data_IF_454206064147
#
_entry.id   IF_454206064147
#
_cell.length_a   1.000
_cell.length_b   1.000
_cell.length_c   1.000
_cell.angle_alpha   90.00
_cell.angle_beta   90.00
_cell.angle_gamma   90.00
#
_symmetry.space_group_name_H-M   'P 1'
#
loop_
_entity.id
_entity.type
_entity.pdbx_description
1 polymer ?
#
# COMPACT_ATOMS: atom_id res chain seq x y z
N UNK A 1 15.64 -7.02 -11.78
CA UNK A 1 15.99 -5.91 -10.95
C UNK A 1 16.21 -4.80 -11.76
N UNK A 2 15.29 -3.74 -11.42
CA UNK A 2 15.40 -2.21 -12.09
C UNK A 2 15.92 -2.00 -11.06
N UNK A 3 16.85 -0.85 -11.28
CA UNK A 3 17.18 0.44 -10.57
C UNK A 3 17.21 1.46 -10.72
N UNK A 4 15.78 2.07 -9.84
CA UNK A 4 15.22 3.10 -9.43
C UNK A 4 16.40 4.48 -9.34
N UNK A 5 16.68 5.26 -9.97
CA UNK A 5 17.31 6.45 -9.31
C UNK A 5 16.48 7.90 -9.53
N UNK A 6 16.35 8.51 -8.04
CA UNK A 6 15.91 9.80 -8.20
C UNK A 6 16.99 10.75 -7.76
N UNK A 7 17.54 11.66 -8.36
CA UNK A 7 18.05 12.93 -7.42
C UNK A 7 17.22 13.91 -7.26
N UNK A 8 17.53 14.53 -5.98
CA UNK A 8 17.12 15.39 -5.39
C UNK A 8 17.73 16.42 -4.95
N UNK A 9 17.42 17.72 -5.64
CA UNK A 9 18.31 18.79 -5.68
C UNK A 9 18.06 19.42 -3.87
N UNK A 10 18.71 20.05 -3.05
CA UNK A 10 18.52 20.64 -1.91
C UNK A 10 19.72 21.52 -1.55
N UNK A 11 19.43 22.45 -0.93
CA UNK A 11 20.48 23.48 0.11
C UNK A 11 20.68 22.09 1.50
N UNK A 12 22.27 22.62 1.84
CA UNK A 12 22.72 22.03 3.20
C UNK A 12 21.25 22.40 4.01
N UNK A 13 20.77 22.80 4.53
CA UNK A 13 20.26 23.70 5.58
C UNK A 13 18.89 22.88 5.77
N UNK A 14 18.45 22.19 4.82
CA UNK A 14 17.43 20.92 4.27
C UNK A 14 17.05 20.19 5.25
N UNK A 15 15.71 20.34 5.78
CA UNK A 15 15.59 18.44 6.42
C UNK A 15 14.87 17.79 5.66
N UNK A 16 15.05 16.53 5.56
CA UNK A 16 14.36 15.78 5.07
C UNK A 16 13.38 14.71 5.83
N UNK A 17 12.32 14.55 5.57
CA UNK A 17 11.83 12.94 5.92
C UNK A 17 11.06 11.68 4.98
N UNK A 18 11.85 10.87 5.79
CA UNK A 18 11.46 9.30 4.92
C UNK A 18 10.56 8.60 5.79
N UNK A 19 9.65 8.36 5.16
CA UNK A 19 8.79 7.56 5.48
C UNK A 19 8.64 5.88 5.14
N UNK A 20 9.11 4.84 5.35
CA UNK A 20 8.95 3.89 5.07
C UNK A 20 7.42 3.17 5.13
N UNK A 21 5.99 2.88 4.35
CA UNK A 21 5.20 2.85 4.38
C UNK A 21 4.79 1.11 3.93
N UNK A 22 4.38 -0.14 4.76
CA UNK A 22 4.13 -1.44 4.52
C UNK A 22 3.55 -2.24 5.28
N UNK A 23 3.03 -3.36 5.50
CA UNK A 23 2.53 -4.15 6.05
C UNK A 23 1.24 -3.94 6.68
N UNK A 24 0.57 -3.33 5.66
CA UNK A 24 -0.87 -2.04 5.67
C UNK A 24 -1.53 -2.65 5.67
N UNK A 25 -1.97 -3.90 5.33
CA UNK A 25 -3.07 -5.38 4.71
C UNK A 25 -4.03 -4.30 4.16
N UNK A 26 -4.26 -3.59 3.93
CA UNK A 26 -5.54 -2.54 3.24
C UNK A 26 -6.80 -4.10 3.11
N UNK A 27 -7.93 -4.11 3.20
CA UNK A 27 -8.80 -4.91 3.44
C UNK A 27 -9.39 -5.82 4.27
N UNK A 28 -8.95 -5.90 5.38
CA UNK A 28 -8.85 -6.50 6.83
C UNK A 28 -9.13 -5.47 7.87
N UNK A 29 -10.66 -6.51 8.85
CA UNK A 29 -11.02 -5.09 10.36
C UNK A 29 -9.65 -5.09 11.03
N UNK A 30 -8.38 -5.62 11.08
CA UNK A 30 -7.37 -5.38 11.67
C UNK A 30 -6.01 -3.95 11.25
N UNK A 31 -6.78 -3.66 10.03
CA UNK A 31 -5.70 -2.49 9.45
C UNK A 31 -6.54 -1.10 10.23
N UNK A 32 -5.53 -0.72 10.72
CA UNK A 32 -6.00 0.87 11.31
C UNK A 32 -5.87 1.53 9.94
N UNK A 33 -7.28 2.18 9.37
CA UNK A 33 -7.68 2.77 8.15
C UNK A 33 -7.16 4.34 8.73
N UNK A 34 -7.94 4.68 10.05
CA UNK A 34 -7.58 5.99 9.84
C UNK A 34 -6.13 6.31 10.98
N UNK A 35 -5.54 5.13 11.27
CA UNK A 35 -3.94 5.90 11.55
C UNK A 35 -3.30 6.24 10.01
N UNK A 36 -3.45 5.12 9.18
CA UNK A 36 -3.18 5.73 8.00
C UNK A 36 -3.14 6.61 7.81
N UNK A 37 -5.15 7.00 7.47
CA UNK A 37 -5.27 8.15 6.35
C UNK A 37 -4.46 9.23 7.57
N UNK A 38 -4.00 9.26 8.83
CA UNK A 38 -3.50 10.41 9.59
C UNK A 38 -2.13 10.51 9.08
N UNK A 39 -1.44 9.22 8.59
CA UNK A 39 -0.52 9.31 7.88
C UNK A 39 0.71 9.82 6.65
N UNK A 40 -0.77 9.66 5.63
CA UNK A 40 -0.69 9.95 4.58
C UNK A 40 -0.91 11.54 4.66
N UNK A 41 -2.10 12.04 5.70
CA UNK A 41 -2.53 13.57 5.55
C UNK A 41 -0.84 14.41 6.38
N UNK A 42 0.15 13.06 7.32
CA UNK A 42 0.69 13.91 7.93
C UNK A 42 2.30 14.04 6.43
N UNK A 43 1.86 12.92 5.95
CA UNK A 43 3.15 13.00 4.71
C UNK A 43 2.98 14.26 3.85
N UNK A 44 1.43 14.50 3.54
CA UNK A 44 1.23 15.14 2.60
C UNK A 44 1.08 16.95 2.46
N UNK A 45 1.29 17.09 4.02
CA UNK A 45 1.39 18.71 4.33
C UNK A 45 2.95 19.02 4.93
N UNK A 46 3.54 17.46 5.49
CA UNK A 46 5.60 17.80 5.40
C UNK A 46 5.62 18.52 3.85
N UNK A 47 6.57 19.76 3.86
CA UNK A 47 7.34 19.76 2.59
C UNK A 47 8.19 18.97 1.73
N UNK A 48 8.86 18.40 2.72
CA UNK A 48 10.26 17.96 2.58
C UNK A 48 9.63 16.26 2.59
N UNK A 49 9.25 15.80 2.72
CA UNK A 49 8.52 14.54 3.42
C UNK A 49 8.94 13.54 1.66
N UNK A 50 9.64 12.40 1.99
CA UNK A 50 10.00 11.65 1.06
C UNK A 50 9.18 9.97 1.32
N UNK A 51 8.21 8.98 0.84
CA UNK A 51 7.53 7.67 1.00
C UNK A 51 8.42 7.01 0.18
N UNK A 52 8.58 5.53 0.74
CA UNK A 52 8.82 4.36 0.12
C UNK A 52 7.59 3.40 0.67
N UNK A 53 7.36 2.57 -0.45
CA UNK A 53 6.36 1.70 -0.80
C UNK A 53 7.75 0.37 0.06
N UNK A 54 6.85 -0.45 1.07
CA UNK A 54 7.64 -2.15 1.78
C UNK A 54 6.93 -2.92 1.14
N UNK A 55 5.97 -2.69 0.71
CA UNK A 55 5.05 -4.01 -0.09
C UNK A 55 3.91 -4.01 1.65
N UNK A 56 3.54 -5.23 1.09
CA UNK A 56 1.75 -5.98 1.50
C UNK A 56 0.95 -4.89 1.77
N UNK A 57 0.75 -4.13 0.63
CA UNK A 57 -0.06 -2.72 0.92
C UNK A 57 -1.42 -3.50 1.17
N UNK A 58 -1.81 -4.34 0.29
CA UNK A 58 -3.41 -4.57 0.38
C UNK A 58 -3.61 -5.75 0.77
N UNK A 59 -4.30 -6.87 1.87
CA UNK A 59 -3.94 -8.66 2.19
C UNK A 59 -4.17 -9.43 1.39
N UNK A 60 -5.25 -9.25 0.36
CA UNK A 60 -5.31 -9.75 -0.61
C UNK A 60 -5.51 -11.27 -0.81
N UNK A 61 -5.54 -11.87 0.88
CA UNK A 61 -5.85 -13.47 0.77
C UNK A 61 -7.34 -13.67 0.30
N UNK A 62 -7.19 -14.66 -0.83
CA UNK A 62 -8.50 -14.94 -1.50
C UNK A 62 -8.88 -16.52 -0.62
N UNK A 63 -10.04 -16.88 -0.62
CA UNK A 63 -10.48 -18.48 -0.76
C UNK A 63 -9.45 -19.32 -1.23
N UNK A 64 -9.13 -19.11 -2.33
CA UNK A 64 -7.84 -20.01 -2.95
C UNK A 64 -7.09 -20.37 -1.25
N UNK A 65 -6.64 -19.71 -1.25
CA UNK A 65 -5.10 -19.64 0.07
C UNK A 65 -6.21 -20.20 1.72
N UNK A 66 -6.51 -21.28 1.23
CA UNK A 66 -7.04 -22.12 2.80
C UNK A 66 -6.63 -21.89 3.77
N UNK A 67 -5.35 -21.60 3.46
CA UNK A 67 -4.50 -21.73 4.98
C UNK A 67 -4.13 -20.61 5.60
N UNK A 68 -4.54 -19.23 4.75
CA UNK A 68 -4.57 -17.90 5.33
C UNK A 68 -5.76 -17.66 5.33
N UNK A 69 -6.69 -18.05 4.57
CA UNK A 69 -8.04 -17.30 4.46
C UNK A 69 -8.85 -17.28 5.75
N UNK A 70 -9.42 -15.72 6.32
CA UNK A 70 -10.17 -15.78 7.30
C UNK A 70 -11.12 -14.63 6.82
N UNK A 71 -12.27 -15.44 6.18
CA UNK A 71 -13.54 -14.59 6.23
C UNK A 71 -14.23 -13.42 6.99
N UNK A 72 -13.90 -14.08 8.12
CA UNK A 72 -14.56 -13.16 9.13
C UNK A 72 -13.99 -11.75 9.63
N UNK A 73 -12.82 -11.43 8.67
CA UNK A 73 -11.88 -10.84 9.29
C UNK A 73 -11.95 -9.42 8.11
N UNK A 74 -12.55 -10.23 6.90
CA UNK A 74 -13.13 -9.25 5.65
C UNK A 74 -13.52 -7.20 6.01
N UNK A 75 -12.75 -6.75 5.94
CA UNK A 75 -13.33 -5.31 5.99
C UNK A 75 -15.07 -5.23 5.74
N UNK A 76 -15.61 -4.19 6.82
CA UNK A 76 -17.08 -3.91 6.22
C UNK A 76 -17.28 -3.56 5.15
N UNK A 77 -16.82 -2.84 4.28
CA UNK A 77 -16.63 -1.88 3.03
C UNK A 77 -16.37 -2.91 1.81
N UNK A 78 -15.58 -4.39 2.26
CA UNK A 78 -15.48 -5.55 1.07
C UNK A 78 -17.19 -6.42 1.21
N UNK A 79 -17.72 -6.62 1.88
CA UNK A 79 -18.80 -7.20 2.01
C UNK A 79 -19.58 -7.70 0.28
N UNK A 80 -19.90 -6.32 -0.33
CA UNK A 80 -19.92 -6.57 -1.89
C UNK A 80 -19.33 -7.03 -2.58
N UNK A 81 -17.90 -7.10 -2.58
CA UNK A 81 -16.50 -7.38 -2.96
C UNK A 81 -15.74 -8.73 -2.85
N UNK A 82 -16.40 -9.60 -2.36
CA UNK A 82 -15.84 -10.76 -1.52
C UNK A 82 -15.17 -11.68 -2.43
N UNK A 83 -16.19 -11.81 -3.48
CA UNK A 83 -15.84 -12.40 -5.17
C UNK A 83 -14.79 -11.63 -5.90
N UNK A 84 -14.42 -10.50 -5.46
CA UNK A 84 -13.47 -9.42 -6.44
C UNK A 84 -12.38 -9.14 -5.43
N UNK A 85 -11.92 -9.78 -4.18
CA UNK A 85 -10.67 -9.07 -3.19
C UNK A 85 -9.98 -8.17 -3.92
N UNK A 86 -8.57 -9.29 -4.44
CA UNK A 86 -7.89 -8.62 -5.05
C UNK A 86 -7.91 -6.89 -5.57
N UNK A 87 -8.47 -7.07 -7.13
CA UNK A 87 -8.81 -6.24 -7.39
C UNK A 87 -9.51 -4.44 -6.93
N UNK A 88 -10.42 -4.85 -5.80
CA UNK A 88 -11.22 -4.13 -5.25
C UNK A 88 -10.20 -3.62 -3.68
N UNK A 89 -9.18 -3.86 -3.18
CA UNK A 89 -8.07 -3.82 -2.61
C UNK A 89 -7.53 -3.45 -3.06
N UNK A 90 -6.50 -3.75 -4.29
CA UNK A 90 -5.72 -2.46 -5.52
C UNK A 90 -6.10 -1.14 -5.25
N UNK A 91 -7.38 -0.83 -5.82
CA UNK A 91 -8.02 0.12 -5.74
C UNK A 91 -7.90 0.69 -4.25
N UNK A 92 -8.75 0.50 -3.66
CA UNK A 92 -8.72 0.97 -2.32
C UNK A 92 -6.88 1.27 -1.94
N UNK A 93 -6.20 0.13 -2.23
CA UNK A 93 -4.98 1.08 -1.21
C UNK A 93 -3.79 2.61 -2.37
N UNK A 94 -4.91 2.37 -3.82
CA UNK A 94 -4.30 3.59 -5.11
C UNK A 94 -5.03 4.97 -4.36
N UNK A 95 -6.06 4.33 -3.92
CA UNK A 95 -7.23 5.67 -3.31
C UNK A 95 -6.46 6.18 -2.15
N UNK A 96 -6.05 5.24 -1.12
CA UNK A 96 -5.38 5.47 -0.08
C UNK A 96 -4.35 6.50 -0.32
N UNK A 97 -3.43 5.92 -0.79
CA UNK A 97 -2.01 6.50 -1.16
C UNK A 97 -1.72 7.74 -2.19
N UNK A 98 -2.48 7.96 -2.99
CA UNK A 98 -2.37 9.08 -4.22
C UNK A 98 -2.71 9.82 -3.50
N UNK A 99 -3.13 10.39 -2.96
CA UNK A 99 -2.68 12.24 -1.97
C UNK A 99 -0.93 12.45 -1.81
N UNK A 100 -0.41 11.04 -2.04
CA UNK A 100 0.94 11.20 -1.55
C UNK A 100 2.08 10.95 -2.56
N UNK A 101 1.26 10.46 -4.33
CA UNK A 101 2.61 9.69 -5.18
C UNK A 101 3.11 10.76 -5.16
N UNK A 102 3.11 11.99 -5.42
CA UNK A 102 4.35 12.83 -5.41
C UNK A 102 5.54 12.67 -4.95
N UNK A 103 5.25 12.46 -3.86
CA UNK A 103 5.73 12.43 -2.68
C UNK A 103 6.90 10.97 -2.56
N UNK A 104 6.56 9.84 -3.50
CA UNK A 104 6.74 8.28 -3.29
C UNK A 104 7.79 8.47 -4.39
N UNK A 105 9.36 8.05 -3.40
CA UNK A 105 10.41 6.95 -3.88
C UNK A 105 10.18 6.06 -4.96
N UNK A 106 9.45 4.94 -4.65
CA UNK A 106 9.48 3.64 -5.37
C UNK A 106 8.37 3.00 -4.40
N UNK A 107 8.46 1.75 -4.59
CA UNK A 107 7.43 0.56 -4.27
C UNK A 107 8.66 -0.32 -4.41
N UNK A 108 8.42 -1.56 -3.52
CA UNK A 108 8.56 -2.78 -3.27
C UNK A 108 7.84 -3.86 -3.04
N UNK A 109 7.82 -4.85 -3.57
CA UNK A 109 7.07 -5.87 -3.32
C UNK A 109 7.10 -6.93 -2.17
N UNK A 110 5.65 -6.94 -1.56
CA UNK A 110 5.16 -7.68 -0.27
C UNK A 110 5.28 -9.11 -0.84
N UNK A 111 5.16 -10.14 0.02
CA UNK A 111 4.73 -11.38 -0.38
C UNK A 111 3.38 -11.63 -0.29
N UNK A 112 2.46 -10.94 -0.14
CA UNK A 112 0.91 -10.74 -0.53
C UNK A 112 0.85 -10.04 -2.12
N UNK A 113 1.38 -9.05 -2.25
CA UNK A 113 1.48 -8.45 -3.48
C UNK A 113 2.56 -9.33 -4.65
N UNK A 114 3.18 -9.86 -4.27
CA UNK A 114 3.78 -10.98 -5.45
C UNK A 114 2.73 -12.04 -6.03
N UNK A 115 2.00 -12.49 -4.58
CA UNK A 115 1.16 -13.61 -4.72
C UNK A 115 -0.36 -13.50 -5.44
N UNK A 116 -0.80 -12.21 -5.05
CA UNK A 116 -2.28 -11.46 -6.39
C UNK A 116 -1.27 -11.65 -7.60
N UNK A 117 -0.34 -10.62 -8.18
CA UNK A 117 0.35 -10.84 -9.02
C UNK A 117 0.17 -11.84 -9.75
N UNK A 118 0.85 -13.13 -9.50
CA UNK A 118 1.12 -14.24 -9.85
C UNK A 118 0.22 -15.21 -9.83
N UNK A 119 -0.60 -15.01 -9.18
CA UNK A 119 -2.33 -15.55 -9.06
C UNK A 119 -3.66 -15.51 -9.99
N UNK A 120 -3.36 -14.14 -9.89
CA UNK A 120 -4.64 -12.95 -9.96
C UNK A 120 -4.40 -12.06 -11.65
N UNK A 121 -3.07 -11.69 -11.80
CA UNK A 121 -2.55 -10.67 -12.48
C UNK A 121 -3.20 -9.66 -12.49
N UNK A 122 -2.96 -8.77 -10.80
CA UNK A 122 -3.15 -7.59 -10.29
C UNK A 122 -1.88 -7.35 -9.82
N UNK A 123 -1.14 -6.09 -9.93
CA UNK A 123 0.13 -5.32 -9.36
C UNK A 123 -0.30 -4.27 -8.77
N UNK A 124 0.30 -4.15 -7.18
CA UNK A 124 0.35 -2.68 -6.99
C UNK A 124 1.48 -1.63 -7.55
N UNK A 125 2.03 -2.38 -8.35
CA UNK A 125 3.36 -1.35 -9.03
C UNK A 125 3.32 -0.70 -10.19
N UNK A 126 1.39 -0.95 -10.81
CA UNK A 126 1.42 -0.22 -11.97
C UNK A 126 -0.06 1.05 -11.91
#
# INVERSE_FOLDING_TARGET
MEVITKTIEYKQTEKFYLYPLGDIHLGVMHCDEVALAEKVEEIKKEKNALWLGMGDYGDCITPSDFKRWEGKIIAPWMTDNVDNIGPTQVRAVDKMLSPIWDKCLGLIEGNHDDNIRRFNHYDFMK
#
